data_IF_094466594729
#
_entry.id   IF_094466594729
#
_cell.length_a   1.000
_cell.length_b   1.000
_cell.length_c   1.000
_cell.angle_alpha   90.00
_cell.angle_beta   90.00
_cell.angle_gamma   90.00
#
_symmetry.space_group_name_H-M   'P 1'
#
loop_
_entity.id
_entity.type
_entity.pdbx_description
1 polymer ?
#
# COMPACT_ATOMS: atom_id res chain seq x y z
N UNK A 1 -17.46 -32.66 4.49
CA UNK A 1 -17.69 -30.99 3.10
C UNK A 1 -16.61 -30.01 3.89
N UNK A 2 -16.02 -29.44 4.09
CA UNK A 2 -15.68 -28.13 5.29
C UNK A 2 -16.22 -27.04 4.53
N UNK A 3 -16.95 -26.19 5.43
CA UNK A 3 -17.24 -25.19 4.96
C UNK A 3 -16.52 -23.97 4.18
N UNK A 4 -15.91 -23.35 3.08
CA UNK A 4 -15.18 -23.07 2.29
C UNK A 4 -15.31 -21.00 2.60
N UNK A 5 -16.31 -20.78 3.57
CA UNK A 5 -17.23 -19.66 3.74
C UNK A 5 -16.90 -18.91 4.65
N UNK A 6 -15.91 -19.32 5.68
CA UNK A 6 -15.44 -18.19 6.95
C UNK A 6 -13.93 -17.59 6.15
N UNK A 7 -14.44 -16.28 6.09
CA UNK A 7 -12.83 -15.41 5.57
C UNK A 7 -11.87 -15.54 6.41
N UNK A 8 -11.48 -16.51 7.48
CA UNK A 8 -10.29 -16.93 8.06
C UNK A 8 -9.32 -17.93 7.87
N UNK A 9 -9.84 -18.27 6.37
CA UNK A 9 -8.50 -19.47 5.81
C UNK A 9 -8.74 -19.07 4.04
N UNK A 10 -7.44 -18.85 3.75
CA UNK A 10 -6.73 -18.82 2.37
C UNK A 10 -6.27 -20.05 2.04
N UNK A 11 -6.38 -20.70 0.85
CA UNK A 11 -5.29 -21.43 0.17
C UNK A 11 -4.46 -20.62 -0.72
N UNK A 12 -2.96 -20.41 -1.00
CA UNK A 12 -2.68 -19.20 -1.43
C UNK A 12 -1.25 -20.01 -1.47
N UNK A 13 -0.20 -19.11 -2.48
CA UNK A 13 1.34 -19.04 -2.39
C UNK A 13 1.72 -18.32 -1.37
N UNK A 14 2.81 -19.25 -0.29
CA UNK A 14 3.18 -18.01 0.97
C UNK A 14 4.46 -18.37 0.81
N UNK A 15 5.04 -17.00 0.68
CA UNK A 15 6.81 -17.36 0.67
C UNK A 15 6.87 -16.57 2.28
N UNK A 16 7.55 -17.67 3.18
CA UNK A 16 7.99 -17.02 4.51
C UNK A 16 9.86 -16.46 4.16
N UNK A 17 10.22 -15.48 4.61
CA UNK A 17 11.16 -14.83 4.72
C UNK A 17 11.90 -14.27 6.34
N UNK A 18 13.20 -14.46 6.95
CA UNK A 18 13.25 -14.58 8.24
C UNK A 18 14.08 -13.23 7.71
N UNK A 19 13.82 -11.74 8.39
CA UNK A 19 14.72 -10.69 7.96
C UNK A 19 16.16 -10.37 8.94
N UNK A 20 17.04 -10.31 8.33
CA UNK A 20 18.14 -9.60 9.27
C UNK A 20 18.12 -8.37 9.68
N UNK A 21 18.93 -7.83 10.39
CA UNK A 21 18.95 -6.18 11.15
C UNK A 21 18.58 -5.03 10.03
N UNK A 22 19.44 -5.25 8.94
CA UNK A 22 19.72 -4.75 7.52
C UNK A 22 18.44 -4.85 6.87
N UNK A 23 17.49 -5.75 6.94
CA UNK A 23 16.66 -5.46 5.87
C UNK A 23 16.89 -7.08 4.90
N UNK A 24 17.84 -7.48 5.00
CA UNK A 24 18.21 -8.61 3.76
C UNK A 24 17.43 -9.79 4.71
N UNK A 25 17.06 -10.57 3.03
CA UNK A 25 16.50 -11.79 3.81
C UNK A 25 17.53 -13.14 3.97
N UNK A 26 17.79 -13.46 5.33
CA UNK A 26 18.52 -14.61 5.68
C UNK A 26 18.18 -15.93 5.49
N UNK A 27 16.65 -15.99 5.24
CA UNK A 27 16.03 -17.33 4.96
C UNK A 27 14.82 -16.77 4.26
N UNK A 28 14.31 -17.97 3.21
CA UNK A 28 13.66 -17.97 2.52
C UNK A 28 12.97 -19.26 1.96
N UNK A 29 11.53 -19.52 2.28
CA UNK A 29 10.86 -20.56 2.43
C UNK A 29 9.81 -20.39 1.56
N UNK A 30 9.49 -21.31 0.55
CA UNK A 30 8.41 -20.91 -0.53
C UNK A 30 7.36 -22.35 -0.42
N UNK A 31 5.99 -22.09 -0.29
CA UNK A 31 5.15 -22.87 -0.30
C UNK A 31 4.46 -22.65 -1.21
N UNK A 32 4.23 -23.27 -2.60
CA UNK A 32 3.20 -23.60 -3.12
C UNK A 32 1.39 -23.49 -3.14
N UNK A 33 1.42 -24.07 -2.37
CA UNK A 33 -0.12 -24.65 -1.78
C UNK A 33 -0.13 -24.53 -0.13
N UNK A 34 0.23 -23.19 -0.13
CA UNK A 34 -0.60 -23.11 1.48
C UNK A 34 -1.85 -23.14 1.94
N UNK A 35 -1.99 -23.65 2.67
CA UNK A 35 -3.09 -23.35 3.87
C UNK A 35 -2.64 -22.37 4.73
N UNK A 36 -3.07 -20.71 4.61
CA UNK A 36 -3.04 -20.15 5.64
C UNK A 36 -4.61 -19.55 6.20
N UNK A 37 -4.47 -19.74 7.59
CA UNK A 37 -5.54 -19.94 8.82
C UNK A 37 -5.36 -19.03 10.03
N UNK A 38 -6.37 -17.65 9.98
CA UNK A 38 -6.36 -16.96 11.56
C UNK A 38 -6.83 -17.14 12.30
N UNK A 39 -5.92 -17.51 13.14
CA UNK A 39 -7.31 -18.10 14.17
C UNK A 39 -6.45 -17.78 15.65
N UNK A 40 -7.30 -18.26 17.18
CA UNK A 40 -6.76 -17.90 18.43
C UNK A 40 -6.15 -19.02 19.32
N UNK A 41 -5.19 -18.65 20.04
CA UNK A 41 -4.33 -19.54 20.91
C UNK A 41 -5.20 -20.19 22.48
N UNK A 42 -4.97 -20.75 22.98
CA UNK A 42 -5.67 -21.06 24.67
C UNK A 42 -5.92 -19.32 24.93
N UNK A 43 -4.45 -18.29 24.85
CA UNK A 43 -4.55 -17.25 25.54
C UNK A 43 -5.60 -15.90 24.85
N UNK A 44 -6.29 -16.76 23.85
CA UNK A 44 -6.98 -15.96 22.82
C UNK A 44 -6.51 -14.92 22.51
N UNK A 45 -4.94 -15.27 22.32
CA UNK A 45 -3.69 -14.35 21.41
C UNK A 45 -3.97 -14.77 19.16
N UNK A 46 -4.00 -13.58 18.92
CA UNK A 46 -4.20 -13.73 17.12
C UNK A 46 -2.82 -14.45 16.49
N UNK A 47 -3.07 -15.98 16.25
CA UNK A 47 -2.09 -16.92 15.68
C UNK A 47 -2.29 -16.62 13.85
N UNK A 48 -1.45 -16.66 12.97
CA UNK A 48 -0.93 -16.79 11.70
C UNK A 48 -0.89 -17.82 11.72
N UNK A 49 -2.31 -18.94 11.34
CA UNK A 49 -0.79 -20.63 10.97
C UNK A 49 -0.55 -20.66 9.60
N UNK A 50 0.15 -21.06 9.24
CA UNK A 50 0.30 -21.19 8.06
C UNK A 50 0.93 -23.29 7.66
N UNK A 51 0.10 -23.66 7.00
CA UNK A 51 0.47 -24.95 6.60
C UNK A 51 0.27 -25.59 5.40
N UNK A 52 1.47 -26.17 4.73
CA UNK A 52 2.09 -27.01 3.48
C UNK A 52 1.32 -28.89 3.99
N UNK A 53 -0.25 -28.65 4.18
CA UNK A 53 -0.30 -30.18 3.96
C UNK A 53 0.05 -31.11 5.11
N UNK A 54 1.12 -30.69 5.23
CA UNK A 54 2.36 -32.18 6.99
C UNK A 54 2.53 -31.28 7.72
N UNK A 55 2.92 -29.93 7.81
CA UNK A 55 3.66 -29.14 8.68
C UNK A 55 2.63 -27.51 8.96
N UNK A 56 2.44 -27.57 10.10
CA UNK A 56 1.84 -26.17 10.34
C UNK A 56 3.07 -25.45 11.56
N UNK A 57 3.28 -24.60 10.50
CA UNK A 57 4.16 -23.34 10.95
C UNK A 57 2.86 -22.09 11.74
N UNK A 58 2.90 -22.17 13.20
CA UNK A 58 1.90 -20.89 13.95
C UNK A 58 2.72 -19.93 14.14
N UNK A 59 2.48 -18.31 13.83
CA UNK A 59 3.15 -16.92 14.05
C UNK A 59 1.98 -16.66 14.50
N UNK A 60 2.86 -15.81 16.08
CA UNK A 60 1.74 -14.67 16.81
C UNK A 60 1.91 -13.67 16.65
N UNK A 61 0.74 -12.95 16.27
CA UNK A 61 0.65 -11.22 16.05
C UNK A 61 0.04 -10.82 16.89
N UNK A 62 1.47 -10.12 17.59
CA UNK A 62 1.48 -9.32 18.49
C UNK A 62 1.63 -7.57 17.80
N UNK A 63 2.89 -7.70 17.63
CA UNK A 63 2.71 -6.91 16.53
C UNK A 63 3.12 -6.71 15.15
N UNK A 64 2.67 -6.40 14.47
CA UNK A 64 2.54 -6.25 12.58
C UNK A 64 2.63 -5.39 11.80
N UNK A 65 3.02 -5.02 11.00
CA UNK A 65 2.81 -4.19 9.58
C UNK A 65 2.33 -4.88 8.32
N UNK A 66 1.20 -4.73 7.69
CA UNK A 66 0.78 -5.33 6.66
C UNK A 66 0.76 -4.33 5.53
N UNK A 67 1.23 -4.76 4.29
CA UNK A 67 1.64 -4.37 3.27
C UNK A 67 0.46 -4.93 2.22
N UNK A 68 -0.65 -4.00 1.75
CA UNK A 68 -1.63 -4.13 1.11
C UNK A 68 -1.81 -3.19 -0.31
N UNK A 69 -0.54 -2.73 -0.98
CA UNK A 69 -0.69 -2.30 -2.18
C UNK A 69 -1.22 -2.92 -3.07
N UNK A 70 -0.97 -4.20 -3.54
CA UNK A 70 -0.96 -5.28 -4.33
C UNK A 70 -2.46 -6.40 -4.04
N UNK A 71 -3.01 -5.68 -3.05
CA UNK A 71 -4.16 -6.57 -2.64
C UNK A 71 -5.02 -6.90 -3.27
N UNK A 72 -5.44 -6.08 -4.67
CA UNK A 72 -5.98 -6.08 -5.18
C UNK A 72 -6.10 -7.06 -6.38
N UNK A 73 -4.51 -7.45 -6.79
CA UNK A 73 -3.78 -8.70 -7.85
C UNK A 73 -4.01 -9.97 -7.04
N UNK A 74 -4.25 -10.17 -5.49
CA UNK A 74 -3.96 -11.41 -4.93
C UNK A 74 -2.66 -11.41 -4.17
N UNK A 75 -2.27 -10.27 -3.60
CA UNK A 75 -0.88 -10.47 -3.25
C UNK A 75 -1.02 -9.58 -2.35
N UNK A 76 -0.04 -9.66 -0.56
CA UNK A 76 -0.12 -9.35 0.08
C UNK A 76 1.60 -9.33 0.69
N UNK A 77 1.94 -8.55 2.14
CA UNK A 77 3.03 -8.74 2.36
C UNK A 77 2.42 -8.56 3.91
N UNK A 78 2.77 -9.56 4.80
CA UNK A 78 2.58 -9.33 6.74
C UNK A 78 4.23 -9.40 7.48
N UNK A 79 4.22 -8.47 7.70
CA UNK A 79 5.57 -8.11 8.87
C UNK A 79 5.17 -8.43 10.28
N UNK A 80 6.20 -9.01 10.45
CA UNK A 80 5.78 -9.48 12.48
C UNK A 80 6.98 -8.97 12.60
N UNK A 81 6.55 -8.49 14.08
CA UNK A 81 7.95 -7.73 14.49
C UNK A 81 7.51 -8.07 16.22
N UNK A 82 8.61 -8.55 17.25
CA UNK A 82 9.78 -8.14 16.60
C UNK A 82 10.81 -9.12 15.87
N UNK A 83 10.29 -10.43 15.32
CA UNK A 83 10.77 -11.62 14.97
C UNK A 83 11.51 -11.08 13.44
N UNK A 84 11.32 -10.16 13.09
CA UNK A 84 11.59 -9.60 11.56
C UNK A 84 10.97 -10.80 10.82
N UNK A 85 10.00 -11.36 10.98
CA UNK A 85 9.68 -12.53 9.80
C UNK A 85 8.47 -11.86 8.96
N UNK A 86 8.87 -12.07 7.67
CA UNK A 86 7.86 -11.33 6.52
C UNK A 86 7.51 -12.71 5.97
N UNK A 87 5.99 -13.05 6.08
CA UNK A 87 4.90 -13.46 5.10
C UNK A 87 4.63 -12.96 3.93
N UNK A 88 4.63 -13.37 2.79
CA UNK A 88 4.52 -12.66 1.49
C UNK A 88 3.45 -14.04 1.14
N UNK A 89 1.66 -13.61 0.79
CA UNK A 89 0.88 -13.76 0.22
C UNK A 89 0.64 -14.06 -1.51
N UNK A 90 0.76 -14.45 -2.04
CA UNK A 90 0.58 -14.60 -3.35
C UNK A 90 -0.48 -15.32 -3.98
N UNK A 91 -0.84 -15.34 -5.38
CA UNK A 91 -1.90 -16.55 -6.17
C UNK A 91 -3.38 -16.60 -5.21
N UNK A 92 -3.62 -15.20 -4.37
CA UNK A 92 -4.97 -15.38 -3.60
C UNK A 92 -6.05 -14.53 -4.09
N UNK A 93 -7.25 -15.24 -4.29
CA UNK A 93 -8.56 -14.50 -4.91
C UNK A 93 -8.67 -13.66 -4.13
N UNK A 94 -8.73 -12.16 -5.20
CA UNK A 94 -8.58 -10.73 -4.06
C UNK A 94 -9.74 -10.37 -3.39
N UNK A 95 -10.76 -11.27 -3.55
CA UNK A 95 -12.07 -11.00 -2.69
C UNK A 95 -11.85 -11.49 -1.41
N UNK A 96 -11.49 -13.07 -1.39
CA UNK A 96 -10.95 -13.80 -0.06
C UNK A 96 -10.10 -12.71 0.64
N UNK A 97 -9.15 -12.77 -0.07
CA UNK A 97 -7.64 -11.57 0.49
C UNK A 97 -8.14 -10.78 1.40
N UNK A 98 -8.87 -9.82 0.69
CA UNK A 98 -9.58 -8.42 1.23
C UNK A 98 -10.41 -8.58 2.38
N UNK A 99 -11.27 -9.68 2.06
CA UNK A 99 -12.04 -10.36 4.10
C UNK A 99 -11.04 -10.77 4.49
N UNK A 100 -9.99 -11.50 4.55
CA UNK A 100 -9.17 -12.03 5.73
C UNK A 100 -8.31 -10.46 5.92
N UNK A 101 -7.90 -9.94 5.46
CA UNK A 101 -7.03 -8.81 5.76
C UNK A 101 -8.16 -7.63 6.84
N UNK A 102 -9.24 -8.09 6.28
CA UNK A 102 -9.86 -6.87 6.56
C UNK A 102 -10.35 -7.38 8.42
N UNK A 103 -10.65 -8.56 8.31
CA UNK A 103 -11.07 -9.40 9.38
C UNK A 103 -9.40 -9.13 10.47
N UNK A 104 -8.41 -9.57 9.92
CA UNK A 104 -7.56 -9.52 10.50
C UNK A 104 -7.18 -7.94 11.45
N UNK A 105 -6.87 -7.06 10.64
CA UNK A 105 -6.90 -5.57 10.95
C UNK A 105 -7.86 -5.19 11.99
N UNK A 106 -9.67 -5.73 11.87
CA UNK A 106 -10.36 -5.09 12.87
C UNK A 106 -10.37 -6.13 14.36
N UNK A 107 -10.36 -7.34 14.36
CA UNK A 107 -10.16 -8.07 15.35
C UNK A 107 -8.95 -7.44 16.12
N UNK A 108 -7.59 -7.38 15.47
CA UNK A 108 -6.39 -7.07 16.03
C UNK A 108 -6.66 -5.40 17.05
N UNK A 109 -7.59 -4.83 16.39
CA UNK A 109 -7.73 -3.32 16.57
C UNK A 109 -8.80 -3.70 18.09
N UNK A 110 -10.00 -4.45 17.94
CA UNK A 110 -10.72 -4.34 18.97
C UNK A 110 -10.01 -4.95 20.16
N UNK A 111 -9.20 -5.59 19.90
CA UNK A 111 -8.32 -6.43 21.04
C UNK A 111 -6.98 -5.47 21.72
N UNK A 112 -6.63 -4.35 20.73
CA UNK A 112 -5.72 -3.31 21.29
C UNK A 112 -5.94 -2.87 22.82
N UNK A 113 -7.34 -2.84 23.06
CA UNK A 113 -7.93 -2.26 24.83
C UNK A 113 -7.48 -3.84 25.55
N UNK A 114 -7.93 -4.39 25.13
CA UNK A 114 -7.73 -5.47 26.44
C UNK A 114 -6.17 -6.00 26.53
N UNK A 115 -5.89 -5.88 28.00
CA UNK A 115 -4.61 -6.98 28.52
C UNK A 115 -4.45 -8.05 28.16
N UNK A 116 -3.49 -8.12 27.58
CA UNK A 116 -2.98 -9.38 27.10
C UNK A 116 -1.99 -9.82 28.45
N UNK A 117 -2.23 -11.76 28.45
CA UNK A 117 -1.90 -12.03 29.57
C UNK A 117 -0.75 -11.99 30.06
N UNK A 118 -0.35 -11.67 31.38
CA UNK A 118 1.26 -11.70 31.70
C UNK A 118 1.77 -13.52 31.62
N UNK A 119 3.42 -13.25 30.82
CA UNK A 119 3.91 -14.57 31.02
C UNK A 119 4.07 -15.48 32.21
N UNK A 120 3.86 -14.76 33.19
CA UNK A 120 3.45 -15.69 34.65
C UNK A 120 1.83 -15.99 34.86
N UNK A 121 1.08 -15.29 34.15
CA UNK A 121 -0.17 -15.62 34.37
C UNK A 121 -0.74 -16.82 33.33
N UNK A 122 -0.36 -17.09 32.00
CA UNK A 122 0.06 -18.29 31.38
C UNK A 122 0.35 -19.18 31.78
N UNK A 123 1.82 -19.53 32.03
CA UNK A 123 2.36 -20.47 32.95
C UNK A 123 1.31 -21.04 33.86
N UNK A 124 0.33 -20.03 34.79
CA UNK A 124 -0.29 -20.58 35.80
C UNK A 124 -1.87 -21.13 35.65
N UNK A 125 -2.17 -20.55 34.32
CA UNK A 125 -3.27 -21.05 33.93
C UNK A 125 -3.25 -22.68 32.99
N UNK A 126 -2.25 -23.09 32.78
CA UNK A 126 -2.09 -24.51 32.75
C UNK A 126 -3.40 -24.74 31.54
N UNK A 127 -3.30 -24.26 30.72
CA UNK A 127 -4.63 -24.64 29.68
C UNK A 127 -4.06 -25.09 28.22
N UNK A 128 -4.57 -26.62 28.04
CA UNK A 128 -3.97 -27.35 26.84
C UNK A 128 -3.83 -26.31 25.70
N UNK A 129 -2.49 -26.56 25.02
CA UNK A 129 -2.31 -25.92 23.59
C UNK A 129 -3.54 -26.14 22.28
N UNK A 130 -4.26 -24.82 22.02
CA UNK A 130 -5.48 -25.37 21.37
C UNK A 130 -5.34 -24.22 20.46
N UNK A 131 -6.06 -24.54 19.22
CA UNK A 131 -6.27 -23.19 18.31
C UNK A 131 -7.40 -23.87 17.71
N UNK A 132 -8.17 -22.16 17.95
CA UNK A 132 -9.33 -21.71 17.56
C UNK A 132 -9.64 -21.19 16.09
N UNK A 133 -10.15 -21.98 15.19
CA UNK A 133 -10.47 -20.58 13.81
C UNK A 133 -11.20 -19.08 14.09
N UNK A 134 -10.85 -17.92 14.07
CA UNK A 134 -11.27 -16.70 14.61
C UNK A 134 -12.65 -16.89 13.60
N UNK A 135 -13.63 -16.20 14.70
CA UNK A 135 -15.29 -16.26 14.49
C UNK A 135 -15.20 -15.30 13.31
N UNK A 136 -15.87 -15.31 12.72
CA UNK A 136 -16.43 -14.50 11.62
C UNK A 136 -16.93 -13.22 12.10
N UNK A 137 -16.10 -12.07 10.81
CA UNK A 137 -16.48 -10.55 11.40
C UNK A 137 -18.20 -10.50 12.07
N UNK A 138 -18.25 -9.81 13.46
CA UNK A 138 -19.53 -9.30 13.79
C UNK A 138 -19.77 -7.95 14.04
N UNK A 139 -21.13 -7.51 14.02
CA UNK A 139 -21.33 -6.03 13.76
C UNK A 139 -20.82 -5.52 15.17
N UNK A 140 -20.61 -6.22 16.39
CA UNK A 140 -19.69 -5.81 17.35
C UNK A 140 -18.44 -5.07 17.28
N UNK A 141 -17.90 -6.25 16.41
CA UNK A 141 -16.67 -5.66 16.41
C UNK A 141 -16.47 -4.80 15.64
N UNK A 142 -17.48 -4.31 14.64
CA UNK A 142 -17.26 -3.09 13.65
C UNK A 142 -17.45 -2.18 14.49
N UNK A 143 -18.53 -2.20 15.69
CA UNK A 143 -19.08 -1.32 16.34
C UNK A 143 -17.71 -0.56 16.98
N UNK A 144 -17.05 -1.19 18.04
CA UNK A 144 -15.80 -1.07 18.64
C UNK A 144 -14.88 -0.44 17.95
N UNK A 145 -14.49 -0.83 16.60
CA UNK A 145 -13.60 -0.16 16.12
C UNK A 145 -13.68 1.07 15.43
N UNK A 146 -15.06 1.28 14.87
CA UNK A 146 -15.49 2.74 14.57
C UNK A 146 -15.69 3.52 15.78
N UNK A 147 -16.20 3.36 16.82
CA UNK A 147 -16.00 4.30 18.26
C UNK A 147 -14.43 4.00 18.87
N UNK A 148 -13.26 3.55 18.42
CA UNK A 148 -12.01 3.59 18.85
C UNK A 148 -11.63 4.77 17.75
N UNK A 149 -11.85 4.86 16.65
CA UNK A 149 -11.74 5.78 15.47
C UNK A 149 -12.24 7.17 15.69
N UNK A 150 -13.36 6.79 16.47
CA UNK A 150 -14.29 8.13 16.30
C UNK A 150 -13.40 8.78 17.56
N UNK A 151 -12.93 7.79 18.73
CA UNK A 151 -12.19 8.71 19.90
C UNK A 151 -11.18 9.10 19.82
N UNK A 152 -10.49 8.27 18.54
CA UNK A 152 -9.21 8.95 18.13
C UNK A 152 -8.94 10.07 17.39
N UNK A 153 -10.37 10.23 16.49
CA UNK A 153 -10.39 11.85 15.88
C UNK A 153 -10.93 12.82 16.65
N UNK A 154 -11.08 12.78 18.55
CA UNK A 154 -11.90 13.82 18.67
C UNK A 154 -10.65 14.19 19.68
N UNK A 155 -9.52 14.06 19.89
CA UNK A 155 -8.41 14.50 20.57
C UNK A 155 -7.11 15.18 19.57
N UNK A 156 -7.63 16.27 19.13
CA UNK A 156 -6.38 17.30 18.52
C UNK A 156 -5.58 17.06 17.19
N UNK A 157 -5.79 18.12 16.30
CA UNK A 157 -4.76 18.92 15.35
C UNK A 157 -3.36 18.13 15.15
N UNK A 158 -3.38 17.64 14.36
CA UNK A 158 -2.33 18.18 13.08
C UNK A 158 -2.46 17.82 11.64
N UNK A 159 -3.22 18.46 10.64
CA UNK A 159 -3.02 18.60 9.18
C UNK A 159 -1.97 18.35 8.34
N UNK A 160 -1.80 16.64 8.11
CA UNK A 160 -0.82 16.71 6.92
C UNK A 160 -1.44 15.54 6.10
N UNK A 161 -2.29 15.44 4.81
CA UNK A 161 -2.04 14.92 3.76
C UNK A 161 -2.89 13.23 3.73
N UNK A 162 -3.90 13.41 3.23
CA UNK A 162 -4.29 12.96 1.89
C UNK A 162 -4.65 11.11 2.62
N UNK A 163 -5.86 11.02 2.91
CA UNK A 163 -7.03 10.09 2.39
C UNK A 163 -8.37 10.55 2.50
N UNK A 164 -9.02 10.91 1.75
CA UNK A 164 -10.77 11.10 1.76
C UNK A 164 -10.95 9.65 1.80
N UNK A 165 -11.88 9.64 2.06
CA UNK A 165 -12.59 8.11 2.72
C UNK A 165 -13.72 7.67 1.81
N UNK A 166 -13.77 6.62 1.27
CA UNK A 166 -14.56 6.53 0.06
C UNK A 166 -16.06 5.83 1.22
N UNK A 167 -17.24 6.69 0.78
CA UNK A 167 -18.45 6.49 1.53
C UNK A 167 -19.35 5.20 0.43
N UNK A 168 -20.07 4.54 1.20
CA UNK A 168 -20.84 3.26 0.64
C UNK A 168 -22.19 3.65 -0.56
N UNK A 169 -23.16 3.52 -0.87
CA UNK A 169 -23.54 2.01 -1.58
C UNK A 169 -24.45 3.22 -2.78
N UNK A 170 -24.65 2.54 -3.95
CA UNK A 170 -24.89 2.99 -4.83
C UNK A 170 -26.15 3.64 -5.36
N UNK A 171 -26.51 4.80 -6.14
CA UNK A 171 -27.36 4.81 -6.99
C UNK A 171 -27.08 5.04 -8.41
N UNK A 172 -27.83 3.98 -9.16
CA UNK A 172 -27.41 4.27 -10.51
C UNK A 172 -27.91 5.84 -11.24
N UNK A 173 -26.92 6.48 -11.49
CA UNK A 173 -27.23 7.71 -12.24
C UNK A 173 -27.02 7.84 -13.61
N UNK A 174 -27.85 7.12 -14.54
CA UNK A 174 -27.97 7.45 -16.18
C UNK A 174 -27.61 8.82 -16.01
N UNK A 175 -26.40 9.39 -16.75
CA UNK A 175 -25.98 10.50 -16.88
C UNK A 175 -26.36 10.13 -18.50
N UNK A 176 -27.48 11.53 -19.13
CA UNK A 176 -27.22 11.56 -20.52
C UNK A 176 -26.41 11.91 -21.15
N UNK A 177 -26.17 11.92 -22.21
CA UNK A 177 -24.85 12.78 -23.17
C UNK A 177 -25.65 14.07 -23.58
N UNK A 178 -24.74 14.64 -23.03
CA UNK A 178 -24.95 15.69 -23.82
C UNK A 178 -23.79 15.68 -24.80
N UNK A 179 -24.28 15.72 -26.04
CA UNK A 179 -23.03 16.77 -27.26
C UNK A 179 -22.99 18.08 -26.52
N UNK A 180 -21.22 18.47 -26.83
CA UNK A 180 -21.37 20.38 -27.53
C UNK A 180 -20.25 20.03 -26.32
N UNK A 181 -18.76 19.77 -27.25
CA UNK A 181 -17.90 21.62 -27.49
C UNK A 181 -18.06 22.25 -26.37
N UNK A 182 -17.28 22.47 -25.02
CA UNK A 182 -16.96 23.55 -24.67
C UNK A 182 -16.26 23.59 -23.17
N UNK A 183 -14.93 23.58 -23.46
CA UNK A 183 -13.36 23.72 -22.22
C UNK A 183 -14.13 24.49 -21.52
N UNK A 184 -14.52 24.34 -20.14
CA UNK A 184 -14.07 25.21 -18.89
C UNK A 184 -12.74 24.92 -18.45
N UNK A 185 -11.89 25.98 -19.15
CA UNK A 185 -10.47 26.63 -18.94
C UNK A 185 -11.32 27.74 -17.84
N UNK A 186 -10.95 27.15 -16.31
CA UNK A 186 -11.17 28.27 -15.57
C UNK A 186 -9.65 28.53 -14.78
N UNK A 187 -9.34 29.33 -15.70
CA UNK A 187 -7.96 30.00 -15.07
C UNK A 187 -8.44 30.84 -13.60
N UNK A 188 -7.80 29.43 -12.46
CA UNK A 188 -7.48 30.30 -11.23
C UNK A 188 -6.45 31.00 -11.42
N UNK A 189 -6.09 32.65 -11.38
CA UNK A 189 -5.01 33.77 -10.97
C UNK A 189 -4.75 33.20 -9.44
N UNK A 190 -3.65 32.56 -9.62
CA UNK A 190 -2.49 32.76 -8.18
C UNK A 190 -1.93 31.63 -7.68
N UNK A 191 -2.24 30.38 -7.80
CA UNK A 191 -0.88 29.60 -8.01
C UNK A 191 -0.14 28.63 -9.24
N UNK A 192 0.64 29.59 -8.89
CA UNK A 192 2.40 28.91 -9.99
C UNK A 192 2.50 28.05 -9.57
N UNK A 193 2.83 26.57 -9.45
CA UNK A 193 3.10 25.84 -9.48
C UNK A 193 5.01 26.22 -9.30
N UNK A 194 5.32 26.65 -7.98
CA UNK A 194 6.26 27.00 -7.86
C UNK A 194 7.32 25.71 -7.70
N UNK A 195 7.90 25.15 -8.53
CA UNK A 195 8.53 23.49 -8.49
C UNK A 195 9.87 24.64 -7.57
N UNK A 196 9.91 24.38 -6.22
CA UNK A 196 11.15 25.02 -5.35
C UNK A 196 11.88 23.56 -5.66
N UNK A 197 12.66 23.77 -6.81
CA UNK A 197 13.71 22.74 -7.06
C UNK A 197 14.77 23.70 -6.18
N UNK A 198 15.30 22.39 -5.33
CA UNK A 198 16.65 22.56 -4.47
C UNK A 198 17.78 22.51 -5.26
N UNK A 199 18.56 24.10 -5.14
CA UNK A 199 19.47 24.68 -5.54
C UNK A 199 20.39 23.61 -5.56
N UNK A 200 20.66 22.87 -6.34
CA UNK A 200 21.86 21.66 -6.43
C UNK A 200 22.17 22.57 -7.88
N UNK A 201 24.02 22.44 -7.55
CA UNK A 201 24.81 22.76 -8.76
C UNK A 201 24.63 21.58 -9.96
N UNK A 202 24.50 21.98 -10.99
CA UNK A 202 24.36 21.75 -12.14
C UNK A 202 25.43 21.15 -12.88
N UNK A 203 25.83 19.64 -13.16
CA UNK A 203 26.72 18.89 -13.46
C UNK A 203 27.49 20.17 -15.25
N UNK A 204 28.58 20.06 -15.50
CA UNK A 204 29.19 20.70 -16.57
C UNK A 204 28.18 20.30 -17.65
N UNK A 205 28.10 18.94 -17.90
CA UNK A 205 27.53 18.27 -19.07
C UNK A 205 26.03 18.17 -19.28
N UNK A 206 24.98 18.83 -17.57
CA UNK A 206 24.04 19.02 -17.38
C UNK A 206 23.85 20.89 -18.03
N UNK A 207 24.57 21.26 -17.49
CA UNK A 207 24.68 22.95 -18.13
C UNK A 207 24.89 23.14 -19.80
N UNK A 208 25.93 22.18 -20.46
CA UNK A 208 26.05 21.88 -21.73
C UNK A 208 24.26 21.64 -22.75
N UNK A 209 23.69 20.64 -21.92
CA UNK A 209 22.41 20.64 -22.57
C UNK A 209 21.73 21.80 -22.60
N UNK A 210 21.08 22.09 -21.16
CA UNK A 210 20.28 23.31 -20.95
C UNK A 210 20.97 24.23 -21.86
N UNK A 211 22.20 24.92 -22.17
CA UNK A 211 22.40 25.85 -23.12
C UNK A 211 22.12 25.40 -24.52
N UNK A 212 22.48 24.08 -25.31
CA UNK A 212 21.74 23.67 -26.44
C UNK A 212 20.13 24.01 -26.55
N UNK A 213 19.48 23.40 -25.37
CA UNK A 213 18.08 23.79 -25.58
C UNK A 213 17.79 25.19 -25.37
N UNK A 214 18.23 26.16 -24.92
CA UNK A 214 18.01 27.60 -24.75
C UNK A 214 18.53 28.66 -25.91
N UNK A 215 19.09 27.57 -26.49
CA UNK A 215 19.97 28.38 -28.11
C UNK A 215 18.77 27.79 -29.33
N UNK A 216 17.43 27.11 -29.00
CA UNK A 216 16.35 26.38 -29.97
C UNK A 216 17.66 25.25 -30.62
N UNK A 217 17.81 24.66 -30.22
CA UNK A 217 19.06 23.17 -30.66
C UNK A 217 17.87 21.98 -30.39
N UNK A 218 17.74 20.95 -31.59
CA UNK A 218 16.95 19.77 -31.05
C UNK A 218 18.23 19.25 -30.46
N UNK A 219 17.58 18.66 -29.27
CA UNK A 219 18.38 18.11 -28.14
C UNK A 219 18.15 16.58 -27.88
N UNK A 220 18.75 15.39 -28.33
CA UNK A 220 18.05 13.71 -27.65
C UNK A 220 19.82 13.93 -26.65
N UNK A 221 19.02 13.88 -25.20
CA UNK A 221 20.25 13.46 -24.43
C UNK A 221 19.77 12.32 -23.71
N UNK A 222 20.85 11.31 -23.30
CA UNK A 222 20.55 9.64 -22.60
C UNK A 222 21.32 9.53 -21.39
N UNK A 223 21.63 8.18 -20.62
CA UNK A 223 22.28 8.17 -19.76
C UNK A 223 22.03 7.59 -19.06
N UNK A 224 22.76 6.72 -18.13
CA UNK A 224 22.39 4.97 -16.75
C UNK A 224 21.70 5.66 -16.38
N UNK A 225 20.29 4.84 -15.83
CA UNK A 225 19.97 4.84 -14.44
C UNK A 225 20.36 5.85 -13.06
N UNK A 226 19.80 6.57 -12.81
CA UNK A 226 19.97 7.45 -11.66
C UNK A 226 20.85 9.07 -12.15
N UNK A 227 21.70 9.31 -13.06
CA UNK A 227 22.14 10.30 -13.56
C UNK A 227 21.10 11.73 -13.45
N UNK A 228 19.76 11.44 -13.50
CA UNK A 228 19.30 13.06 -12.91
C UNK A 228 18.27 13.65 -14.30
N UNK A 229 18.00 12.52 -15.26
CA UNK A 229 17.38 13.03 -16.61
C UNK A 229 16.41 13.66 -16.27
N UNK A 230 15.53 13.18 -15.33
CA UNK A 230 14.10 13.93 -14.91
C UNK A 230 14.33 15.59 -14.43
N UNK A 231 15.49 14.78 -13.60
CA UNK A 231 16.05 16.31 -12.62
C UNK A 231 16.20 17.57 -14.00
N UNK A 232 17.33 16.96 -14.64
CA UNK A 232 17.18 18.43 -15.97
C UNK A 232 16.05 18.52 -16.58
N UNK A 233 15.07 17.63 -17.00
CA UNK A 233 14.08 17.75 -18.57
C UNK A 233 12.76 19.05 -17.57
N UNK A 234 12.80 18.47 -16.06
CA UNK A 234 12.04 19.38 -15.16
C UNK A 234 12.60 21.21 -14.98
N UNK A 235 14.08 20.67 -14.93
CA UNK A 235 14.63 22.15 -15.41
C UNK A 235 14.79 23.38 -16.43
N UNK A 236 15.00 22.43 -17.62
CA UNK A 236 14.50 22.49 -18.97
C UNK A 236 13.46 23.39 -19.04
N UNK A 237 12.45 22.77 -18.81
CA UNK A 237 10.90 23.06 -18.45
C UNK A 237 10.35 24.23 -17.40
N UNK A 238 11.50 24.39 -16.62
CA UNK A 238 10.85 25.83 -15.64
C UNK A 238 11.97 26.81 -16.18
N UNK A 239 12.82 26.64 -17.51
CA UNK A 239 13.56 27.45 -18.04
C UNK A 239 13.17 28.15 -19.57
N UNK A 240 11.89 27.02 -20.12
CA UNK A 240 11.48 27.36 -21.06
C UNK A 240 9.91 28.62 -20.84
N UNK A 241 9.48 28.87 -21.63
CA UNK A 241 8.26 29.83 -21.90
C UNK A 241 7.06 29.10 -21.44
N UNK A 242 6.52 28.77 -20.26
CA UNK A 242 5.17 27.89 -20.17
C UNK A 242 3.66 27.87 -20.92
N UNK A 243 3.86 28.81 -22.04
CA UNK A 243 2.56 29.03 -22.84
C UNK A 243 2.59 28.35 -23.92
N UNK A 244 3.91 28.02 -24.93
CA UNK A 244 4.34 27.76 -25.86
C UNK A 244 5.32 25.87 -25.39
N UNK A 245 5.29 25.56 -24.64
CA UNK A 245 6.02 24.29 -24.03
C UNK A 245 5.28 23.25 -23.83
N UNK A 246 5.40 22.24 -24.15
CA UNK A 246 4.48 20.96 -23.91
C UNK A 246 5.56 19.87 -23.40
N UNK A 247 4.84 19.13 -22.32
CA UNK A 247 6.01 18.22 -21.98
C UNK A 247 5.09 16.67 -22.46
N UNK A 248 5.57 15.46 -23.36
CA UNK A 248 5.22 14.67 -23.32
C UNK A 248 5.76 13.50 -22.65
N UNK A 249 5.33 12.20 -22.68
CA UNK A 249 6.07 11.05 -22.61
C UNK A 249 5.25 9.66 -22.98
N UNK A 250 6.01 8.72 -22.94
CA UNK A 250 5.63 7.36 -23.84
C UNK A 250 4.52 6.65 -22.78
N UNK A 251 4.63 7.31 -21.42
CA UNK A 251 3.73 5.81 -20.63
C UNK A 251 3.13 7.26 -19.29
N UNK A 252 1.54 7.22 -19.12
CA UNK A 252 1.37 8.09 -18.34
C UNK A 252 1.99 7.69 -16.67
N UNK A 253 2.99 7.20 -16.08
CA UNK A 253 3.65 7.17 -15.29
C UNK A 253 4.77 8.15 -15.58
N UNK A 254 5.28 8.24 -16.33
CA UNK A 254 6.36 8.68 -16.87
C UNK A 254 6.06 10.42 -16.81
N UNK A 255 5.01 10.64 -17.74
CA UNK A 255 4.30 11.84 -17.61
C UNK A 255 3.74 12.67 -16.66
N UNK A 256 2.70 11.91 -15.46
CA UNK A 256 2.72 12.34 -14.32
C UNK A 256 4.43 12.64 -13.45
N UNK A 257 5.45 12.45 -13.60
CA UNK A 257 6.71 12.73 -12.62
C UNK A 257 7.32 13.63 -13.53
N UNK A 258 7.18 14.14 -14.98
CA UNK A 258 7.54 15.48 -15.47
C UNK A 258 6.82 16.62 -15.30
N UNK A 259 5.16 16.35 -15.03
CA UNK A 259 3.78 17.24 -15.01
C UNK A 259 3.63 17.39 -16.27
N UNK A 260 3.30 16.60 -17.16
CA UNK A 260 3.06 16.35 -18.52
C UNK A 260 2.01 15.19 -19.22
N UNK A 261 1.76 15.33 -20.27
CA UNK A 261 0.52 14.10 -20.83
C UNK A 261 1.50 13.13 -21.56
N UNK A 262 0.50 12.16 -21.99
CA UNK A 262 1.10 11.06 -23.08
C UNK A 262 1.13 11.67 -24.32
N UNK A 263 2.05 10.87 -24.88
CA UNK A 263 2.21 11.47 -26.49
C UNK A 263 0.71 11.20 -27.14
N UNK A 264 0.39 9.81 -26.74
CA UNK A 264 -0.87 9.29 -27.49
C UNK A 264 -2.26 10.19 -27.13
N UNK A 265 -2.45 11.15 -25.45
CA UNK A 265 -3.16 12.34 -25.29
C UNK A 265 -2.78 13.23 -25.82
N UNK A 266 -1.65 13.54 -26.24
CA UNK A 266 -1.02 15.18 -27.02
C UNK A 266 -1.44 14.98 -28.56
N UNK A 267 -1.30 14.13 -29.05
CA UNK A 267 -1.61 13.50 -30.75
C UNK A 267 -3.45 13.90 -31.33
#
# INVERSE_FOLDING_TARGET
MLSEEDGAQLRCCVTLERLERSGQAARRQLIRKASVLLGRNEFQEMILRVQDGKVALGYPLKDFRLFTRFASEGKCSIRLLPENIQVLISNCPPDRLRLFLKTLSIKHQARRGERALSDRDKLRAGLPRSFEAISPLQHKDLQTVSELRAKAAAGGLTDRSNRTPAAGPGQQVKRSRSDCSSSPVKANPSKKPVLSLPSRKLGKDQAAVIRAVLSGKNVFFTGSAGTGKSFLLKRILGSLPPKSTFATASTGVAACHIGGTTLHSFA
#
